data_IF_166871087342
#
_entry.id   IF_166871087342
#
_cell.length_a   1.000
_cell.length_b   1.000
_cell.length_c   1.000
_cell.angle_alpha   90.00
_cell.angle_beta   90.00
_cell.angle_gamma   90.00
#
_symmetry.space_group_name_H-M   'P 1'
#
loop_
_entity.id
_entity.type
_entity.pdbx_description
1 polymer ?
#
# COMPACT_ATOMS: atom_id res chain seq x y z
N UNK A 1 -18.57 -5.14 23.94
CA UNK A 1 -17.15 -5.62 24.50
C UNK A 1 -17.49 -4.20 25.52
N UNK A 2 -17.82 -2.76 25.28
CA UNK A 2 -17.41 -1.65 25.79
C UNK A 2 -18.53 -2.07 26.85
N UNK A 3 -19.65 -2.16 27.55
CA UNK A 3 -20.45 -2.54 28.33
C UNK A 3 -19.71 -3.22 29.62
N UNK A 4 -18.96 -4.15 29.12
CA UNK A 4 -19.39 -5.26 30.28
C UNK A 4 -17.60 -5.37 31.01
N UNK A 5 -17.02 -4.22 30.05
CA UNK A 5 -15.34 -4.07 30.50
C UNK A 5 -15.43 -2.96 31.70
N UNK A 6 -16.34 -1.41 31.47
CA UNK A 6 -17.30 -0.67 32.54
C UNK A 6 -18.12 -1.28 34.10
N UNK A 7 -18.01 -2.26 33.54
CA UNK A 7 -19.14 -3.10 35.00
C UNK A 7 -18.01 -3.78 36.02
N UNK A 8 -17.18 -4.34 35.50
CA UNK A 8 -16.72 -5.53 36.28
C UNK A 8 -15.08 -4.06 36.58
N UNK A 9 -14.96 -3.07 36.18
CA UNK A 9 -13.80 -1.90 36.88
C UNK A 9 -14.47 -1.23 38.18
N UNK A 10 -16.32 -1.09 37.43
CA UNK A 10 -17.24 -0.40 38.70
C UNK A 10 -16.88 -1.47 40.08
N UNK A 11 -17.55 -2.73 39.78
CA UNK A 11 -17.67 -3.38 41.12
C UNK A 11 -16.57 -3.68 41.86
N UNK A 12 -15.20 -3.60 41.42
CA UNK A 12 -13.88 -3.55 42.07
C UNK A 12 -14.04 -2.47 42.58
N UNK A 13 -14.02 -1.41 42.82
CA UNK A 13 -14.09 0.44 43.10
C UNK A 13 -14.69 0.30 44.47
N UNK A 14 -15.80 -0.37 44.54
CA UNK A 14 -16.15 0.08 45.73
C UNK A 14 -16.04 -1.11 47.28
N UNK A 15 -14.80 -1.85 47.45
CA UNK A 15 -14.49 -2.41 47.97
C UNK A 15 -12.81 -2.02 49.09
N UNK A 16 -12.68 -0.84 48.47
CA UNK A 16 -11.30 0.27 48.74
C UNK A 16 -11.46 0.68 49.94
N UNK A 17 -11.80 0.02 51.25
CA UNK A 17 -11.76 0.52 52.93
C UNK A 17 -10.13 -0.01 53.48
N UNK A 18 -9.28 0.72 53.21
CA UNK A 18 -8.26 0.71 53.75
C UNK A 18 -7.90 0.16 55.30
N UNK A 19 -7.19 -1.01 55.41
CA UNK A 19 -6.31 -2.16 56.68
C UNK A 19 -4.94 -1.30 56.38
N UNK A 20 -4.75 -1.21 57.36
CA UNK A 20 -2.92 -1.14 57.15
C UNK A 20 -2.20 -1.71 57.35
N UNK A 21 -1.13 -2.00 56.58
CA UNK A 21 -0.46 -2.93 56.21
C UNK A 21 0.49 -3.38 57.43
N UNK A 22 0.64 -4.75 57.81
CA UNK A 22 1.29 -5.60 58.86
C UNK A 22 2.40 -5.34 58.20
N UNK A 23 3.67 -5.56 58.83
CA UNK A 23 5.07 -6.22 58.43
C UNK A 23 4.91 -7.78 57.65
N UNK A 24 4.18 -8.45 58.38
CA UNK A 24 3.87 -9.52 58.18
C UNK A 24 3.05 -9.66 56.92
N UNK A 25 1.86 -8.84 56.70
CA UNK A 25 1.37 -8.77 55.18
C UNK A 25 2.47 -8.08 54.15
N UNK A 26 2.90 -7.40 54.12
CA UNK A 26 4.31 -7.01 53.60
C UNK A 26 4.88 -7.90 52.85
N UNK A 27 5.59 -8.68 53.84
CA UNK A 27 6.87 -9.95 53.42
C UNK A 27 6.20 -10.95 52.44
N UNK A 28 4.42 -11.45 53.11
CA UNK A 28 3.72 -11.97 52.21
C UNK A 28 3.47 -11.62 50.63
N UNK A 29 3.08 -10.35 50.61
CA UNK A 29 2.95 -9.93 48.98
C UNK A 29 3.94 -9.71 48.22
N UNK A 30 5.24 -9.70 49.10
CA UNK A 30 6.76 -9.29 48.20
C UNK A 30 7.18 -10.72 47.85
N UNK A 31 6.90 -11.65 48.82
CA UNK A 31 7.33 -13.09 48.68
C UNK A 31 6.47 -13.37 47.24
N UNK A 32 5.27 -13.68 47.35
CA UNK A 32 4.55 -13.81 46.07
C UNK A 32 5.08 -13.20 45.26
N UNK A 33 5.40 -11.54 44.86
CA UNK A 33 5.85 -11.71 43.39
C UNK A 33 7.22 -11.37 43.18
N UNK A 34 8.12 -12.02 44.01
CA UNK A 34 9.51 -12.59 43.36
C UNK A 34 9.14 -13.89 43.24
N UNK A 35 8.05 -14.58 43.80
CA UNK A 35 7.84 -16.10 43.15
C UNK A 35 7.27 -16.11 41.94
N UNK A 36 6.41 -15.07 41.39
CA UNK A 36 5.58 -14.84 40.39
C UNK A 36 6.48 -14.46 39.34
N UNK A 37 7.37 -13.79 39.32
CA UNK A 37 8.44 -13.67 38.53
C UNK A 37 9.49 -14.63 38.52
N UNK A 38 9.82 -15.26 38.86
CA UNK A 38 10.40 -16.32 38.68
C UNK A 38 9.88 -17.44 37.94
N UNK A 39 8.59 -17.64 37.91
CA UNK A 39 7.61 -19.00 37.42
C UNK A 39 7.04 -18.18 36.06
N UNK A 40 7.14 -16.83 35.81
CA UNK A 40 6.96 -16.28 34.71
C UNK A 40 8.15 -16.28 34.01
N UNK A 41 9.48 -16.08 34.39
CA UNK A 41 10.47 -16.26 33.41
C UNK A 41 10.93 -17.98 32.83
N UNK A 42 10.14 -18.61 33.75
CA UNK A 42 10.19 -20.25 33.35
C UNK A 42 8.92 -20.77 32.40
N UNK A 43 8.11 -19.81 31.61
CA UNK A 43 6.78 -19.78 31.48
C UNK A 43 6.18 -20.49 31.58
N UNK A 44 5.89 -20.26 33.26
CA UNK A 44 4.58 -21.17 33.93
C UNK A 44 3.86 -20.13 34.28
N UNK A 45 2.91 -19.11 33.33
CA UNK A 45 2.61 -17.96 33.58
C UNK A 45 0.82 -18.35 34.34
N UNK A 46 0.71 -19.01 34.27
CA UNK A 46 -0.88 -19.00 34.96
C UNK A 46 -0.97 -19.61 36.37
N UNK A 47 0.53 -20.23 37.07
CA UNK A 47 0.72 -21.03 38.12
C UNK A 47 1.27 -19.28 39.33
N UNK A 48 1.98 -18.58 38.07
CA UNK A 48 2.52 -17.35 38.39
C UNK A 48 1.08 -16.12 38.64
N UNK A 49 0.17 -16.62 38.29
CA UNK A 49 -1.21 -15.47 37.92
C UNK A 49 -1.99 -16.16 39.72
N UNK A 50 -1.98 -17.40 39.69
CA UNK A 50 -2.54 -18.02 40.73
C UNK A 50 -1.98 -17.69 42.31
N UNK A 51 -0.33 -17.49 42.18
CA UNK A 51 0.16 -17.19 43.13
C UNK A 51 -0.14 -15.47 43.64
N UNK A 52 -0.10 -14.79 42.32
CA UNK A 52 -0.53 -13.42 42.71
C UNK A 52 -2.16 -12.61 43.32
N UNK A 53 -2.71 -13.65 42.42
CA UNK A 53 -3.98 -13.94 43.37
C UNK A 53 -4.50 -14.18 44.38
N UNK A 54 -3.80 -14.87 44.70
CA UNK A 54 -3.52 -15.46 45.82
C UNK A 54 -3.23 -14.47 46.92
N UNK A 55 -2.19 -13.67 46.90
CA UNK A 55 -1.27 -12.33 47.77
C UNK A 55 -2.25 -11.21 47.46
N UNK A 56 -3.25 -10.92 46.28
CA UNK A 56 -4.23 -10.02 46.69
C UNK A 56 -5.27 -10.22 47.43
N UNK A 57 -5.36 -11.46 47.93
CA UNK A 57 -6.24 -11.60 49.40
C UNK A 57 -5.89 -11.09 50.67
N UNK A 58 -4.74 -10.60 50.92
CA UNK A 58 -4.27 -9.70 51.53
C UNK A 58 -4.08 -8.31 51.31
N UNK A 59 -3.97 -8.02 50.34
CA UNK A 59 -3.62 -6.58 50.40
C UNK A 59 -4.12 -5.87 48.66
N UNK A 60 -5.50 -5.66 48.52
CA UNK A 60 -6.45 -5.55 47.20
C UNK A 60 -5.75 -4.41 46.19
N UNK A 61 -5.11 -3.42 47.03
CA UNK A 61 -4.15 -2.39 46.29
C UNK A 61 -2.49 -2.53 46.51
N UNK A 62 -2.27 -3.37 46.65
CA UNK A 62 -0.83 -3.57 46.36
C UNK A 62 -0.39 -3.35 44.73
N UNK A 63 0.49 -2.25 44.90
CA UNK A 63 1.04 -1.73 43.27
C UNK A 63 2.12 -2.68 42.91
N UNK A 64 2.94 -3.54 43.62
CA UNK A 64 3.75 -4.36 43.26
C UNK A 64 3.02 -5.76 42.49
N UNK A 65 2.02 -6.10 43.13
CA UNK A 65 1.12 -7.47 43.04
C UNK A 65 0.42 -6.91 41.75
N UNK A 66 -0.45 -5.86 41.44
CA UNK A 66 -0.73 -5.57 40.59
C UNK A 66 -0.56 -5.14 39.29
N UNK A 67 0.97 -5.25 39.32
CA UNK A 67 1.74 -4.58 38.14
C UNK A 67 2.37 -5.86 38.15
N UNK A 68 2.47 -6.91 38.56
CA UNK A 68 3.44 -8.39 38.15
C UNK A 68 2.10 -9.18 37.61
N UNK A 69 0.73 -9.07 37.88
CA UNK A 69 -0.91 -9.20 37.16
C UNK A 69 -0.41 -8.80 36.09
N UNK A 70 -0.78 -7.90 35.86
CA UNK A 70 -1.14 -6.87 34.12
C UNK A 70 0.30 -7.41 33.38
N UNK A 71 1.41 -7.91 33.77
CA UNK A 71 2.46 -8.74 33.25
C UNK A 71 2.67 -9.80 32.93
N UNK A 72 1.80 -10.72 33.98
CA UNK A 72 1.63 -12.20 33.50
C UNK A 72 0.71 -12.32 32.66
N UNK A 73 -0.32 -11.47 32.66
CA UNK A 73 -2.06 -11.60 31.92
C UNK A 73 -0.87 -10.77 30.16
N UNK A 74 -0.45 -10.11 30.39
CA UNK A 74 0.05 -9.29 29.32
C UNK A 74 0.88 -10.95 28.59
N UNK A 75 2.02 -11.19 29.31
CA UNK A 75 2.52 -11.96 28.91
C UNK A 75 1.76 -13.75 28.45
N UNK A 76 1.28 -13.94 29.08
CA UNK A 76 -0.15 -15.18 28.79
C UNK A 76 -0.98 -14.76 27.83
N UNK A 77 -1.26 -13.61 27.12
CA UNK A 77 -1.74 -12.90 25.92
C UNK A 77 -3.26 -12.78 26.59
N UNK A 78 -3.92 -13.24 27.79
CA UNK A 78 -5.10 -12.53 28.16
C UNK A 78 -5.21 -11.11 28.16
N UNK A 79 -5.40 -10.45 26.99
CA UNK A 79 -5.80 -9.17 26.87
C UNK A 79 -6.66 -8.05 27.69
N UNK A 80 -8.30 -8.72 27.90
CA UNK A 80 -8.92 -8.32 28.26
C UNK A 80 -8.41 -8.43 29.46
N UNK A 81 -8.24 -9.45 30.52
CA UNK A 81 -7.64 -8.95 32.12
C UNK A 81 -6.07 -8.13 31.99
N UNK A 82 -5.24 -8.14 31.42
CA UNK A 82 -4.32 -7.57 31.07
C UNK A 82 -4.80 -6.26 30.57
N UNK A 83 -5.72 -5.24 30.51
CA UNK A 83 -6.17 -4.45 30.18
C UNK A 83 -6.86 -3.83 31.02
N UNK A 84 -7.95 -4.63 32.05
CA UNK A 84 -8.28 -4.30 33.53
C UNK A 84 -7.51 -3.85 34.22
N UNK A 85 -6.09 -5.04 34.55
CA UNK A 85 -5.02 -4.47 35.73
C UNK A 85 -4.34 -3.41 34.86
N UNK A 86 -4.11 -2.76 33.60
CA UNK A 86 -3.26 -1.68 33.21
C UNK A 86 -3.95 -0.94 33.41
N UNK A 87 -5.33 -0.38 33.03
CA UNK A 87 -5.95 0.54 33.16
C UNK A 87 -5.97 1.30 34.71
N UNK A 88 -6.39 0.37 35.83
CA UNK A 88 -6.77 0.30 37.27
C UNK A 88 -4.95 1.05 37.39
N UNK A 89 -3.96 0.21 37.28
CA UNK A 89 -2.76 0.92 37.70
C UNK A 89 -2.36 2.19 36.93
N UNK A 90 -2.97 2.55 36.12
CA UNK A 90 -2.78 4.04 35.29
C UNK A 90 -3.73 4.95 35.78
N UNK A 91 -4.73 4.76 36.13
CA UNK A 91 -5.58 5.37 37.07
C UNK A 91 -5.22 5.43 38.57
N UNK A 92 -4.83 4.31 39.21
CA UNK A 92 -4.13 4.69 40.47
C UNK A 92 -2.58 5.43 40.57
N UNK A 93 -1.77 5.52 39.46
CA UNK A 93 -0.67 6.22 39.90
C UNK A 93 -0.69 6.72 38.27
N UNK A 94 -1.23 8.39 37.77
CA UNK A 94 -1.69 8.42 36.29
C UNK A 94 0.01 9.54 36.18
N UNK A 95 0.47 9.43 37.25
CA UNK A 95 1.98 10.20 37.19
C UNK A 95 3.03 9.02 36.36
N UNK A 96 2.57 7.56 36.59
CA UNK A 96 3.80 6.53 36.01
C UNK A 96 3.53 6.45 34.65
N UNK A 97 4.71 6.85 33.88
CA UNK A 97 4.23 6.44 32.09
C UNK A 97 4.33 4.95 32.25
N UNK A 98 5.28 4.37 33.04
CA UNK A 98 5.53 2.97 32.75
C UNK A 98 3.67 2.17 32.04
N UNK A 99 2.88 2.52 33.22
CA UNK A 99 1.61 1.98 33.49
C UNK A 99 0.86 2.17 32.13
N UNK A 100 1.12 3.56 31.59
CA UNK A 100 0.35 4.30 30.47
C UNK A 100 0.47 3.62 29.28
N UNK A 101 2.32 3.51 29.59
CA UNK A 101 2.84 2.91 27.82
C UNK A 101 2.33 1.49 27.63
N UNK A 102 2.65 0.69 28.97
CA UNK A 102 2.32 -0.92 28.64
C UNK A 102 0.76 -0.60 28.13
N UNK A 103 0.03 0.17 28.46
CA UNK A 103 -1.90 0.26 28.23
C UNK A 103 -2.06 0.94 26.74
N UNK A 104 -1.57 1.20 26.69
CA UNK A 104 -0.89 2.58 24.62
C UNK A 104 -0.68 0.99 24.31
N UNK A 105 0.54 0.65 24.52
CA UNK A 105 1.30 -0.67 23.66
C UNK A 105 0.19 -1.77 23.48
N UNK A 106 -0.36 -2.26 24.55
CA UNK A 106 -1.68 -3.34 24.73
C UNK A 106 -2.88 -2.77 23.95
N UNK A 107 -3.21 -1.87 24.18
CA UNK A 107 -4.30 -0.90 22.89
C UNK A 107 -3.82 -0.75 22.02
N UNK A 108 -2.89 -0.64 20.95
CA UNK A 108 -2.29 -1.00 19.71
C UNK A 108 -2.06 -2.36 18.83
N UNK A 109 -1.57 -3.24 19.97
CA UNK A 109 -1.72 -4.86 19.53
C UNK A 109 -3.19 -5.02 19.60
N UNK A 110 -3.94 -4.87 20.15
CA UNK A 110 -5.61 -4.76 20.06
C UNK A 110 -6.28 -4.22 18.88
N UNK A 111 -5.31 -3.54 18.21
CA UNK A 111 -5.44 -2.34 17.26
C UNK A 111 -6.87 -1.56 17.56
N UNK A 112 -6.59 -1.29 18.96
CA UNK A 112 -7.91 -0.26 19.41
C UNK A 112 -7.11 1.04 19.65
N UNK A 113 -7.30 1.58 17.87
CA UNK A 113 -5.98 2.33 17.58
C UNK A 113 -6.92 3.99 18.60
N UNK A 114 -7.74 4.66 18.49
CA UNK A 114 -8.64 5.63 19.22
C UNK A 114 -8.13 5.50 20.62
N UNK A 115 -8.05 4.53 21.21
CA UNK A 115 -7.53 4.62 22.38
C UNK A 115 -6.27 4.73 23.05
N UNK A 116 -5.77 3.88 22.05
CA UNK A 116 -4.31 4.01 21.64
C UNK A 116 -3.82 5.63 21.23
N UNK A 117 -4.09 6.21 20.66
CA UNK A 117 -3.88 7.77 20.44
C UNK A 117 -4.15 8.90 21.37
N UNK A 118 -5.43 8.27 22.38
CA UNK A 118 -5.79 8.58 23.81
C UNK A 118 -4.91 8.82 24.47
N UNK A 119 -4.21 7.93 25.34
CA UNK A 119 -3.51 7.37 25.93
C UNK A 119 -2.11 7.73 25.39
N UNK A 120 -1.36 7.85 24.43
CA UNK A 120 -0.37 8.12 23.92
C UNK A 120 -0.17 9.79 23.84
N UNK A 121 -1.29 10.24 24.05
CA UNK A 121 -1.03 11.94 23.66
C UNK A 121 -0.46 12.22 25.26
N UNK A 122 -1.71 11.58 26.25
CA UNK A 122 -1.29 12.16 27.72
C UNK A 122 -0.19 12.00 27.79
N UNK A 123 0.64 11.04 27.80
CA UNK A 123 2.07 10.17 27.43
C UNK A 123 3.06 11.32 26.74
N UNK A 124 2.54 12.02 25.56
CA UNK A 124 3.34 12.96 25.17
C UNK A 124 3.71 14.21 25.37
N UNK A 125 1.98 14.62 26.32
CA UNK A 125 1.85 15.98 27.08
C UNK A 125 3.12 15.76 28.37
N UNK A 126 3.23 15.02 29.32
CA UNK A 126 4.23 14.44 30.15
C UNK A 126 5.84 14.55 30.23
N UNK A 127 6.03 13.65 28.48
CA UNK A 127 7.42 13.32 27.97
C UNK A 127 7.05 13.18 26.57
N UNK A 128 7.97 13.67 25.62
CA UNK A 128 8.36 13.64 24.75
C UNK A 128 9.30 11.99 23.98
N UNK A 129 8.78 11.22 24.51
CA UNK A 129 9.15 9.84 23.72
C UNK A 129 8.93 9.22 22.51
N UNK A 130 10.07 8.77 21.93
CA UNK A 130 10.27 8.72 20.48
C UNK A 130 9.59 7.80 20.13
N UNK A 131 9.64 6.53 20.46
CA UNK A 131 8.87 5.59 20.14
C UNK A 131 7.07 5.79 20.00
N UNK A 132 6.68 6.79 21.16
CA UNK A 132 5.69 6.58 21.42
C UNK A 132 4.68 7.64 20.46
N UNK A 133 5.44 8.95 19.84
CA UNK A 133 5.56 9.62 18.70
C UNK A 133 5.24 8.46 17.26
N UNK A 134 6.11 7.29 17.43
CA UNK A 134 5.78 6.55 16.21
C UNK A 134 4.87 5.66 16.38
N UNK A 135 4.46 5.36 17.96
CA UNK A 135 3.00 4.28 18.15
C UNK A 135 1.98 5.18 17.70
N UNK A 136 2.31 6.88 18.07
CA UNK A 136 0.89 7.81 17.59
C UNK A 136 0.49 7.44 16.40
N UNK A 137 1.96 7.85 15.35
CA UNK A 137 1.28 7.96 14.33
C UNK A 137 0.84 6.69 13.57
N UNK A 138 1.30 5.87 13.76
CA UNK A 138 1.41 4.83 13.33
C UNK A 138 -0.40 4.12 13.75
N UNK A 139 -0.97 4.38 14.51
CA UNK A 139 -2.00 4.31 15.40
C UNK A 139 -3.24 5.49 14.12
N UNK A 140 -2.55 6.68 14.17
CA UNK A 140 -3.08 7.23 13.31
C UNK A 140 -3.88 6.66 11.84
N UNK A 141 -2.56 6.51 11.15
CA UNK A 141 -2.52 5.49 10.10
C UNK A 141 -3.17 4.78 9.88
N UNK A 142 -3.48 3.87 10.91
CA UNK A 142 -4.04 2.49 10.72
C UNK A 142 -5.71 2.79 11.15
N UNK A 143 -6.01 3.96 12.02
CA UNK A 143 -7.70 4.61 11.93
C UNK A 143 -7.92 5.14 10.75
N UNK A 144 -6.77 5.45 9.56
CA UNK A 144 -7.03 6.00 8.63
C UNK A 144 -6.89 7.45 8.58
N UNK A 145 -6.72 8.00 9.86
CA UNK A 145 -6.13 9.68 9.74
C UNK A 145 -5.11 9.95 9.22
N UNK A 146 -4.91 9.91 7.98
CA UNK A 146 -3.30 10.02 7.45
C UNK A 146 -2.72 11.47 7.60
N UNK A 147 -3.26 12.69 7.33
CA UNK A 147 -3.26 14.20 7.99
C UNK A 147 -2.26 13.94 9.58
N UNK A 148 -3.44 13.22 10.70
CA UNK A 148 -3.04 13.14 11.91
C UNK A 148 -0.97 12.43 12.10
N UNK A 149 -1.50 11.68 11.24
CA UNK A 149 -0.14 10.45 11.14
C UNK A 149 0.98 11.42 10.69
N UNK A 150 1.12 11.98 9.76
CA UNK A 150 2.22 13.35 9.54
C UNK A 150 2.51 14.13 10.29
N UNK A 151 1.88 14.63 10.94
CA UNK A 151 2.12 15.46 12.48
C UNK A 151 2.69 14.87 13.39
N UNK A 152 2.72 13.81 13.34
CA UNK A 152 3.22 12.61 14.15
C UNK A 152 4.58 12.37 13.74
N UNK A 153 4.83 11.60 12.85
CA UNK A 153 5.94 11.31 12.07
C UNK A 153 7.05 12.54 12.20
N UNK A 154 6.70 13.82 11.85
CA UNK A 154 7.23 15.04 11.76
C UNK A 154 7.98 15.44 12.70
N UNK A 155 7.25 15.20 13.97
CA UNK A 155 7.28 15.37 15.49
C UNK A 155 8.93 14.38 15.50
N UNK A 156 8.88 12.73 15.27
CA UNK A 156 9.71 12.14 15.41
C UNK A 156 10.46 12.43 14.70
N UNK A 157 10.63 12.80 13.30
CA UNK A 157 11.46 13.10 11.99
C UNK A 157 12.54 14.03 12.66
N UNK A 158 11.85 15.24 13.76
CA UNK A 158 12.90 16.27 13.82
C UNK A 158 13.63 15.98 14.97
N UNK A 159 13.69 14.76 15.91
CA UNK A 159 14.44 13.95 16.67
C UNK A 159 15.46 13.15 16.18
N UNK A 160 14.77 12.50 15.10
CA UNK A 160 15.72 11.53 14.68
C UNK A 160 15.25 11.73 13.20
N UNK A 161 16.27 12.57 12.18
CA UNK A 161 16.25 13.12 10.89
C UNK A 161 16.06 11.35 9.90
N UNK A 162 17.34 10.51 10.00
CA UNK A 162 17.75 10.18 9.47
C UNK A 162 17.15 8.54 9.70
N UNK A 163 16.13 8.32 10.25
CA UNK A 163 15.33 7.07 10.38
C UNK A 163 14.98 6.22 9.94
N UNK A 164 15.25 6.03 8.57
CA UNK A 164 14.95 5.38 7.44
C UNK A 164 12.80 4.37 7.46
N UNK A 165 12.84 3.76 9.05
CA UNK A 165 11.31 3.13 8.78
C UNK A 165 10.44 4.21 8.63
N UNK A 166 11.10 5.48 9.50
CA UNK A 166 9.42 6.72 9.47
C UNK A 166 9.20 7.42 8.86
N UNK A 167 10.88 7.71 7.43
CA UNK A 167 11.08 7.77 6.24
C UNK A 167 9.87 7.62 5.60
N UNK A 168 10.50 6.01 5.45
CA UNK A 168 9.28 5.13 4.56
C UNK A 168 7.87 5.02 4.83
N UNK A 169 7.41 4.94 6.23
CA UNK A 169 5.69 5.20 6.31
C UNK A 169 5.25 6.42 6.01
N UNK A 170 6.11 7.70 6.37
CA UNK A 170 5.68 8.99 6.05
C UNK A 170 5.64 9.03 4.41
N UNK A 171 6.50 8.59 3.70
CA UNK A 171 6.02 8.44 2.18
C UNK A 171 5.55 7.94 1.86
N UNK A 172 5.00 6.52 2.16
CA UNK A 172 3.47 5.81 2.02
C UNK A 172 2.33 6.51 1.88
N UNK A 173 2.35 7.22 3.11
CA UNK A 173 1.04 8.30 3.18
C UNK A 173 1.29 9.47 1.94
N UNK A 174 2.29 10.28 1.42
CA UNK A 174 2.57 11.23 0.50
C UNK A 174 2.35 10.61 -1.18
N UNK A 175 2.73 9.41 -1.14
CA UNK A 175 2.51 8.86 -2.23
C UNK A 175 1.10 8.48 -2.59
N UNK A 176 0.33 7.76 -1.59
CA UNK A 176 -0.95 7.64 -1.84
C UNK A 176 -1.61 9.30 -1.91
N UNK A 177 -1.22 9.47 -1.31
CA UNK A 177 -2.13 11.58 -1.39
C UNK A 177 -1.25 11.39 -2.65
N UNK A 178 -0.25 11.31 -3.88
CA UNK A 178 -0.16 11.50 -5.19
C UNK A 178 1.07 13.02 -4.61
N UNK A 179 1.96 13.02 -3.59
CA UNK A 179 2.45 14.02 -3.39
C UNK A 179 3.89 13.57 -3.58
N UNK A 180 4.44 13.17 -4.91
CA UNK A 180 5.90 12.39 -5.13
C UNK A 180 6.67 13.97 -5.06
N UNK A 181 6.35 15.17 -5.16
CA UNK A 181 7.21 16.07 -5.19
C UNK A 181 8.04 16.00 -3.69
N UNK A 182 7.02 16.02 -2.15
CA UNK A 182 7.61 15.59 -1.12
C UNK A 182 8.02 14.93 -0.74
N UNK A 183 8.05 13.76 -1.07
CA UNK A 183 8.67 12.06 -0.80
C UNK A 183 10.45 12.95 -1.74
N UNK A 184 10.15 13.12 -2.90
CA UNK A 184 11.35 13.82 -3.62
C UNK A 184 12.22 14.41 -2.72
N UNK A 185 11.66 15.08 -2.34
CA UNK A 185 12.62 16.36 -1.31
C UNK A 185 13.22 15.78 -0.09
N UNK A 186 12.35 14.96 0.41
CA UNK A 186 12.54 14.28 1.82
C UNK A 186 13.57 13.14 1.51
N UNK A 187 13.18 12.67 0.43
CA UNK A 187 14.06 11.14 0.27
C UNK A 187 15.60 11.81 -0.10
N UNK A 188 16.07 12.60 -1.19
CA UNK A 188 16.92 12.99 -1.65
C UNK A 188 18.28 13.68 -0.53
N UNK A 189 17.15 14.31 0.57
CA UNK A 189 18.18 14.88 1.87
C UNK A 189 18.80 13.91 2.38
N UNK A 190 17.91 12.70 2.64
CA UNK A 190 18.15 11.12 3.24
C UNK A 190 19.43 10.75 2.49
N UNK A 191 19.34 10.60 1.39
CA UNK A 191 20.46 9.69 0.48
C UNK A 191 21.53 11.12 0.39
N UNK A 192 21.84 12.14 0.69
CA UNK A 192 22.39 13.39 0.47
C UNK A 192 23.77 12.76 2.17
N UNK A 193 22.83 12.37 3.01
CA UNK A 193 23.47 11.67 4.10
C UNK A 193 23.84 10.25 4.09
N UNK A 194 23.04 9.15 3.32
CA UNK A 194 22.67 7.71 3.64
C UNK A 194 22.55 7.40 1.77
N UNK A 195 23.88 7.62 1.70
CA UNK A 195 23.37 7.14 -0.17
C UNK A 195 23.38 6.13 -0.55
N UNK A 196 23.76 4.97 0.40
CA UNK A 196 23.42 3.38 -0.13
C UNK A 196 22.38 2.58 0.15
N UNK A 197 21.39 3.38 0.93
CA UNK A 197 20.49 3.14 2.21
C UNK A 197 19.63 2.80 0.94
N UNK A 198 19.25 0.90 1.27
CA UNK A 198 18.45 0.29 0.57
C UNK A 198 16.82 0.19 0.93
N UNK A 199 17.26 0.77 1.87
CA UNK A 199 15.28 1.40 2.02
C UNK A 199 14.72 2.36 1.48
N UNK A 200 15.48 3.28 1.72
CA UNK A 200 14.90 4.46 0.51
C UNK A 200 15.49 5.17 -0.81
N UNK A 201 16.13 4.20 -0.83
CA UNK A 201 16.88 3.84 -2.60
C UNK A 201 15.09 3.42 -3.48
N UNK A 202 14.68 2.80 -2.86
CA UNK A 202 13.21 2.17 -3.66
C UNK A 202 12.27 3.20 -4.13
N UNK A 203 12.48 4.00 -2.59
CA UNK A 203 11.26 4.99 -2.60
C UNK A 203 11.17 6.46 -3.11
N UNK A 204 12.72 6.52 -3.60
CA UNK A 204 12.99 7.83 -4.21
C UNK A 204 13.08 7.59 -5.67
N UNK A 205 13.39 5.98 -6.13
CA UNK A 205 13.11 5.64 -7.69
C UNK A 205 11.66 5.93 -7.86
N UNK A 206 11.20 5.15 -7.39
CA UNK A 206 9.41 5.41 -7.55
C UNK A 206 8.62 7.14 -7.24
N UNK A 207 9.11 7.47 -6.61
CA UNK A 207 8.99 9.59 -6.48
C UNK A 207 9.31 9.71 -7.74
N UNK A 208 10.77 9.43 -8.16
CA UNK A 208 11.41 10.13 -9.52
C UNK A 208 10.51 9.27 -10.30
N UNK A 209 9.71 7.55 -10.59
CA UNK A 209 9.09 7.46 -11.91
C UNK A 209 7.73 8.37 -11.93
N UNK A 210 7.05 8.41 -10.79
CA UNK A 210 6.01 9.25 -10.51
C UNK A 210 5.76 10.55 -11.07
N UNK A 211 6.63 11.15 -10.82
CA UNK A 211 7.36 12.50 -11.45
C UNK A 211 7.46 12.33 -13.11
N UNK A 212 7.46 11.26 -13.72
CA UNK A 212 8.06 11.26 -14.77
C UNK A 212 9.67 11.32 -15.21
N UNK A 213 10.53 11.74 -14.13
CA UNK A 213 11.82 12.01 -14.17
C UNK A 213 12.40 10.14 -14.60
N UNK A 214 12.18 9.30 -15.49
CA UNK A 214 12.52 8.11 -15.56
C UNK A 214 13.55 7.68 -16.01
N UNK A 215 14.55 8.74 -16.64
CA UNK A 215 16.27 8.40 -16.30
C UNK A 215 16.74 8.29 -15.25
N UNK A 216 16.63 9.49 -14.20
CA UNK A 216 16.75 9.56 -12.55
C UNK A 216 16.11 8.67 -12.05
N UNK A 217 15.10 7.73 -12.56
CA UNK A 217 14.29 6.73 -11.48
C UNK A 217 15.44 5.07 -12.08
N UNK A 218 15.89 4.75 -13.31
CA UNK A 218 16.72 4.12 -13.81
C UNK A 218 17.89 4.01 -12.97
N UNK A 219 18.62 5.24 -13.10
CA UNK A 219 19.95 5.79 -12.02
C UNK A 219 19.70 4.89 -11.16
N UNK A 220 18.88 5.14 -10.08
CA UNK A 220 18.62 4.67 -8.93
C UNK A 220 18.16 3.44 -8.66
N UNK A 221 17.28 2.35 -9.40
CA UNK A 221 17.48 1.19 -9.76
C UNK A 221 18.66 0.42 -9.78
N UNK A 222 19.27 0.68 -11.14
CA UNK A 222 20.27 0.46 -11.25
C UNK A 222 21.53 0.17 -10.07
N UNK A 223 21.43 1.54 -9.71
CA UNK A 223 22.26 1.37 -8.08
C UNK A 223 21.62 0.57 -7.13
N UNK A 224 20.27 0.23 -6.68
CA UNK A 224 20.04 -1.01 -6.59
C UNK A 224 20.15 -2.49 -6.65
N UNK A 225 20.42 -2.07 -7.59
CA UNK A 225 21.12 -4.05 -8.47
C UNK A 225 22.71 -4.20 -8.20
N UNK A 226 23.43 -2.70 -8.19
CA UNK A 226 24.49 -2.64 -8.14
C UNK A 226 25.02 -2.81 -6.36
N UNK A 227 24.21 -2.70 -5.43
CA UNK A 227 23.88 -3.02 -4.08
C UNK A 227 23.24 -4.25 -3.26
N UNK A 228 22.99 -5.35 -4.67
CA UNK A 228 22.89 -6.25 -4.39
C UNK A 228 20.93 -6.64 -4.48
N UNK A 229 20.58 -5.43 -4.72
CA UNK A 229 18.68 -5.60 -4.57
C UNK A 229 18.50 -5.90 -6.30
N UNK A 230 17.97 -7.42 -6.13
CA UNK A 230 17.30 -7.78 -7.27
C UNK A 230 16.03 -8.37 -7.01
N UNK A 231 15.48 -7.82 -6.81
CA UNK A 231 13.64 -7.72 -6.10
C UNK A 231 12.14 -7.73 -7.03
N UNK A 232 11.64 -8.62 -7.01
CA UNK A 232 10.45 -8.44 -8.03
C UNK A 232 10.08 -6.51 -8.20
N UNK A 233 10.41 -5.79 -7.27
CA UNK A 233 10.33 -4.24 -7.55
C UNK A 233 11.29 -3.47 -8.14
N UNK A 234 12.50 -4.00 -7.94
CA UNK A 234 14.01 -3.43 -8.67
C UNK A 234 13.48 -3.55 -10.08
N UNK A 235 13.40 -4.93 -10.52
CA UNK A 235 13.12 -5.30 -12.10
C UNK A 235 11.64 -4.55 -12.64
N UNK A 236 10.88 -5.00 -11.91
CA UNK A 236 9.88 -4.05 -12.39
C UNK A 236 9.72 -2.50 -12.54
N UNK A 237 10.23 -1.79 -11.42
CA UNK A 237 10.20 -0.56 -12.14
C UNK A 237 11.82 -0.05 -12.88
N UNK A 238 12.75 -0.64 -13.16
CA UNK A 238 13.90 -0.59 -14.03
C UNK A 238 12.78 -1.07 -15.64
N UNK A 239 12.47 -2.14 -16.12
CA UNK A 239 11.54 -2.04 -17.12
C UNK A 239 10.51 -1.09 -17.31
N UNK A 240 9.80 -0.42 -16.41
CA UNK A 240 8.88 0.31 -16.14
C UNK A 240 9.54 1.57 -17.08
N UNK A 241 10.77 2.14 -16.42
CA UNK A 241 11.36 3.34 -16.82
C UNK A 241 12.29 2.91 -18.24
N UNK A 242 12.12 1.83 -18.53
CA UNK A 242 12.78 1.53 -19.86
C UNK A 242 11.83 1.57 -21.13
N UNK A 243 10.34 0.83 -20.24
CA UNK A 243 9.44 0.77 -21.65
C UNK A 243 9.07 2.77 -21.59
N UNK A 244 8.74 3.46 -20.25
CA UNK A 244 8.05 4.90 -20.90
C UNK A 244 9.61 6.08 -21.72
N UNK A 245 10.69 5.05 -21.60
CA UNK A 245 12.03 5.78 -22.69
C UNK A 245 11.68 5.02 -23.75
N UNK A 246 11.27 4.14 -24.38
CA UNK A 246 10.56 3.18 -25.42
C UNK A 246 12.30 2.25 -25.84
N UNK A 247 12.68 1.82 -24.66
CA UNK A 247 13.98 1.34 -24.80
C UNK A 247 13.60 0.04 -24.63
N UNK A 248 12.81 -0.35 -25.65
CA UNK A 248 11.73 -2.28 -25.33
C UNK A 248 12.43 -3.03 -24.99
N UNK A 249 13.55 -3.31 -25.71
CA UNK A 249 14.18 -4.60 -25.64
C UNK A 249 15.00 -4.47 -23.96
N UNK A 250 15.58 -3.51 -23.18
CA UNK A 250 15.97 -3.17 -22.02
C UNK A 250 14.54 -3.72 -21.29
N UNK A 251 13.25 -3.27 -21.44
CA UNK A 251 12.25 -2.98 -21.21
C UNK A 251 11.78 -4.59 -20.35
N UNK A 252 11.49 -5.15 -22.22
CA UNK A 252 11.50 -6.74 -22.07
C UNK A 252 12.11 -7.62 -21.08
N UNK A 253 13.40 -7.52 -21.30
CA UNK A 253 14.51 -7.96 -19.98
C UNK A 253 14.29 -8.37 -18.75
N UNK A 254 13.93 -7.08 -18.08
CA UNK A 254 13.82 -6.58 -16.93
C UNK A 254 12.24 -7.10 -16.36
N UNK A 255 11.05 -6.88 -17.67
CA UNK A 255 10.17 -7.69 -16.86
C UNK A 255 9.84 -8.60 -16.83
N UNK A 256 11.09 -9.85 -17.75
CA UNK A 256 11.24 -11.10 -17.91
C UNK A 256 11.84 -11.71 -16.60
N UNK A 257 12.29 -10.88 -15.94
CA UNK A 257 13.03 -11.34 -14.48
C UNK A 257 12.16 -10.81 -13.39
N UNK A 258 11.36 -9.93 -13.57
CA UNK A 258 10.68 -9.66 -12.55
C UNK A 258 9.27 -10.96 -12.60
N UNK A 259 8.76 -11.09 -14.01
CA UNK A 259 7.99 -12.39 -13.71
C UNK A 259 8.65 -13.49 -13.60
N UNK A 260 9.59 -13.82 -13.59
CA UNK A 260 10.15 -14.85 -13.37
C UNK A 260 10.42 -15.07 -11.63
N UNK A 261 10.23 -14.07 -10.99
CA UNK A 261 10.23 -13.85 -9.53
C UNK A 261 8.64 -14.28 -8.71
N UNK A 262 7.82 -13.07 -9.93
CA UNK A 262 6.64 -13.54 -9.18
C UNK A 262 5.64 -13.27 -10.55
N UNK A 263 4.84 -14.09 -11.06
CA UNK A 263 4.17 -14.30 -12.26
C UNK A 263 2.50 -13.29 -12.24
N UNK A 264 1.87 -13.04 -10.62
CA UNK A 264 0.91 -12.96 -10.52
C UNK A 264 0.31 -11.77 -10.59
N UNK A 265 1.11 -10.66 -10.98
CA UNK A 265 0.83 -9.15 -10.85
C UNK A 265 0.00 -9.23 -12.26
N UNK A 266 -0.64 -8.79 -12.31
CA UNK A 266 -1.59 -8.57 -13.98
C UNK A 266 -1.50 -7.49 -14.92
N UNK A 267 -0.23 -6.19 -13.98
CA UNK A 267 0.26 -5.56 -14.43
C UNK A 267 1.57 -5.62 -15.11
N UNK A 268 2.07 -6.60 -14.45
CA UNK A 268 3.25 -6.93 -15.14
C UNK A 268 3.40 -7.78 -16.23
N UNK A 269 2.45 -8.55 -15.77
CA UNK A 269 2.04 -9.42 -17.15
C UNK A 269 1.36 -8.88 -18.17
N UNK A 270 0.91 -8.07 -18.21
CA UNK A 270 0.34 -6.96 -19.47
C UNK A 270 1.05 -6.23 -20.15
N UNK A 271 2.02 -5.54 -19.12
CA UNK A 271 3.53 -5.18 -20.02
C UNK A 271 4.27 -5.43 -20.30
N UNK A 272 4.57 -7.16 -19.92
CA UNK A 272 4.94 -7.80 -20.83
C UNK A 272 4.69 -8.19 -22.33
N UNK A 273 3.70 -8.44 -21.89
CA UNK A 273 2.99 -8.90 -23.19
C UNK A 273 2.75 -7.43 -24.50
N UNK A 274 2.92 -6.45 -23.48
CA UNK A 274 2.86 -5.42 -24.62
C UNK A 274 4.29 -5.09 -25.65
N UNK A 275 5.52 -4.88 -24.11
CA UNK A 275 6.78 -4.96 -25.09
C UNK A 275 6.91 -6.16 -25.70
N UNK A 276 6.66 -7.04 -25.67
CA UNK A 276 6.84 -8.07 -26.57
C UNK A 276 6.12 -8.27 -28.16
N UNK A 277 5.23 -7.68 -27.79
CA UNK A 277 3.95 -7.30 -29.22
C UNK A 277 4.71 -6.38 -29.74
N UNK A 278 5.29 -5.30 -29.18
CA UNK A 278 6.32 -3.78 -29.33
C UNK A 278 7.05 -4.41 -30.33
N UNK A 279 7.98 -5.08 -29.99
CA UNK A 279 9.39 -5.57 -30.34
C UNK A 279 9.05 -6.23 -31.49
N UNK A 280 8.19 -7.40 -31.85
CA UNK A 280 7.82 -8.48 -32.85
C UNK A 280 7.16 -7.52 -33.92
N UNK A 281 6.85 -6.55 -33.45
CA UNK A 281 5.57 -5.71 -34.41
C UNK A 281 4.27 -6.25 -34.86
N UNK A 282 3.50 -7.12 -33.79
CA UNK A 282 2.55 -7.70 -34.01
C UNK A 282 2.36 -8.55 -32.81
N UNK A 283 1.60 -9.79 -33.17
CA UNK A 283 1.46 -10.66 -32.58
C UNK A 283 1.93 -11.89 -33.02
N UNK A 284 2.53 -12.96 -31.61
CA UNK A 284 2.73 -14.47 -31.66
C UNK A 284 2.40 -15.31 -30.51
N UNK A 285 2.48 -16.07 -30.70
CA UNK A 285 2.02 -17.41 -29.64
C UNK A 285 2.24 -16.55 -27.61
N UNK A 286 3.14 -16.46 -27.95
CA UNK A 286 3.82 -16.03 -26.56
C UNK A 286 3.02 -14.76 -26.11
N UNK A 287 2.93 -13.51 -27.20
CA UNK A 287 2.22 -12.79 -26.49
C UNK A 287 0.54 -13.09 -26.61
N UNK A 288 -0.26 -13.34 -26.94
CA UNK A 288 -1.47 -13.95 -26.92
C UNK A 288 -1.56 -14.72 -25.88
N UNK A 289 -0.64 -15.83 -25.22
CA UNK A 289 -1.10 -16.14 -23.87
C UNK A 289 -0.55 -15.22 -22.92
N UNK A 290 -0.01 -14.63 -23.01
CA UNK A 290 0.21 -13.72 -21.89
C UNK A 290 -0.85 -12.52 -21.90
N UNK A 291 -1.49 -12.02 -22.79
CA UNK A 291 -2.53 -11.27 -22.98
C UNK A 291 -3.80 -12.01 -21.99
N UNK A 292 -4.01 -13.11 -22.69
CA UNK A 292 -5.16 -14.40 -22.12
C UNK A 292 -5.20 -14.48 -20.74
N UNK A 293 -3.37 -14.45 -20.35
CA UNK A 293 -3.24 -14.87 -18.68
C UNK A 293 -4.01 -13.75 -18.66
N UNK A 294 -3.09 -12.55 -18.51
CA UNK A 294 -3.71 -10.82 -18.44
C UNK A 294 -5.15 -10.57 -17.89
N UNK A 295 -5.79 -11.27 -18.37
CA UNK A 295 -7.56 -11.40 -18.64
C UNK A 295 -8.09 -12.27 -17.89
N UNK A 296 -7.07 -13.40 -17.82
CA UNK A 296 -7.61 -14.64 -16.41
C UNK A 296 -7.71 -14.13 -15.58
N UNK A 297 -6.61 -13.50 -14.95
CA UNK A 297 -6.26 -13.28 -13.70
C UNK A 297 -6.85 -11.97 -13.31
N UNK A 298 -7.51 -11.01 -13.94
CA UNK A 298 -8.35 -9.92 -13.71
C UNK A 298 -9.62 -10.65 -13.05
N UNK A 299 -9.90 -9.82 -11.72
CA UNK A 299 -11.34 -9.54 -11.58
C UNK A 299 -12.45 -8.26 -12.39
N UNK A 300 -13.07 -8.12 -13.03
CA UNK A 300 -14.09 -7.20 -14.00
C UNK A 300 -13.53 -5.89 -13.54
N UNK A 301 -12.30 -5.13 -13.85
CA UNK A 301 -11.71 -4.03 -13.74
C UNK A 301 -12.00 -3.16 -14.80
N UNK A 302 -12.97 -2.62 -15.81
CA UNK A 302 -13.31 -2.17 -16.65
C UNK A 302 -12.08 -1.27 -17.36
N UNK A 303 -11.35 -0.80 -16.29
CA UNK A 303 -9.90 0.70 -17.12
C UNK A 303 -9.42 -1.20 -17.99
N UNK A 304 -8.76 -1.66 -16.58
CA UNK A 304 -7.94 -2.64 -17.15
C UNK A 304 -8.21 -3.36 -18.18
N UNK A 305 -8.88 -3.63 -18.77
CA UNK A 305 -10.05 -4.49 -19.62
C UNK A 305 -9.82 -3.97 -21.04
N UNK A 306 -9.83 -2.56 -20.85
CA UNK A 306 -9.97 -1.69 -21.69
C UNK A 306 -8.97 -1.36 -22.36
N UNK A 307 -7.90 -1.64 -21.35
CA UNK A 307 -6.28 -1.26 -21.97
C UNK A 307 -5.64 -2.58 -22.40
N UNK A 308 -5.97 -3.85 -22.11
CA UNK A 308 -5.72 -5.03 -22.48
C UNK A 308 -6.59 -5.03 -23.65
N UNK A 309 -7.53 -5.50 -23.94
CA UNK A 309 -7.80 -5.34 -25.10
C UNK A 309 -7.88 -4.50 -26.38
N UNK A 310 -7.53 -2.92 -25.64
CA UNK A 310 -6.84 -2.54 -26.63
C UNK A 310 -5.59 -2.72 -27.42
N UNK A 311 -4.82 -3.22 -26.40
CA UNK A 311 -3.24 -3.12 -26.63
C UNK A 311 -3.65 -4.73 -27.31
N UNK A 312 -4.15 -5.55 -27.40
CA UNK A 312 -4.32 -6.43 -28.18
C UNK A 312 -4.75 -6.27 -29.56
N UNK A 313 -5.29 -5.31 -29.55
CA UNK A 313 -5.95 -4.99 -30.34
C UNK A 313 -5.17 -4.54 -31.51
N UNK A 314 -4.45 -3.08 -31.06
CA UNK A 314 -2.64 -2.89 -32.20
C UNK A 314 -1.88 -3.49 -31.77
N UNK A 315 -1.74 -4.88 -32.01
CA UNK A 315 -0.49 -5.78 -32.16
C UNK A 315 -1.39 -6.73 -33.10
N UNK A 316 -2.47 -6.80 -33.15
CA UNK A 316 -3.41 -7.81 -34.67
C UNK A 316 -3.26 -6.60 -35.59
N UNK A 317 -3.46 -5.08 -34.90
CA UNK A 317 -3.72 -3.95 -36.25
C UNK A 317 -1.90 -3.85 -36.47
N UNK A 318 -1.05 -4.27 -36.07
CA UNK A 318 0.31 -3.95 -36.93
C UNK A 318 0.91 -5.26 -37.34
N UNK A 319 -0.19 -6.73 -37.22
CA UNK A 319 0.03 -7.41 -38.07
C UNK A 319 -0.78 -7.57 -39.35
N UNK A 320 -1.65 -6.40 -39.25
CA UNK A 320 -2.21 -6.61 -40.58
C UNK A 320 -3.46 -7.37 -40.47
N UNK A 321 -3.62 -8.23 -39.23
CA UNK A 321 -4.95 -8.81 -39.25
C UNK A 321 -6.81 -7.87 -38.80
N UNK A 322 -6.65 -7.14 -40.12
CA UNK A 322 -7.55 -6.39 -39.41
C UNK A 322 -9.05 -6.62 -39.07
N UNK A 323 -9.69 -7.97 -39.38
CA UNK A 323 -10.79 -8.49 -38.60
C UNK A 323 -10.77 -8.60 -37.36
N UNK A 324 -9.55 -9.37 -36.99
CA UNK A 324 -9.42 -9.90 -35.33
C UNK A 324 -9.04 -8.60 -34.56
N UNK A 325 -8.57 -7.38 -35.23
CA UNK A 325 -8.33 -5.76 -34.59
C UNK A 325 -9.25 -5.50 -34.74
N UNK A 326 -10.75 -5.24 -35.29
CA UNK A 326 -12.02 -4.67 -34.95
C UNK A 326 -12.35 -5.85 -33.95
N UNK A 327 -12.88 -6.84 -34.10
CA UNK A 327 -13.26 -7.39 -32.83
C UNK A 327 -12.27 -7.31 -31.60
N UNK A 328 -11.12 -7.17 -31.42
CA UNK A 328 -10.66 -6.45 -29.83
C UNK A 328 -10.68 -5.04 -29.60
N UNK A 329 -10.71 -4.08 -30.65
CA UNK A 329 -11.38 -2.44 -30.31
C UNK A 329 -12.61 -2.53 -30.16
N UNK A 330 -13.56 -3.39 -30.73
CA UNK A 330 -14.93 -3.07 -30.14
C UNK A 330 -14.99 -3.52 -28.62
N UNK A 331 -14.53 -4.30 -28.39
CA UNK A 331 -14.40 -5.37 -26.60
C UNK A 331 -13.67 -3.88 -25.97
N UNK A 332 -12.63 -3.57 -26.23
CA UNK A 332 -12.02 -2.03 -25.56
C UNK A 332 -12.51 -1.08 -25.33
N UNK A 333 -13.35 -0.45 -26.32
CA UNK A 333 -14.29 0.44 -26.38
C UNK A 333 -15.59 -0.06 -25.62
N UNK A 334 -16.19 -1.42 -25.62
CA UNK A 334 -17.16 -1.41 -24.46
C UNK A 334 -16.77 -1.36 -23.09
N UNK A 335 -16.21 -1.63 -22.31
CA UNK A 335 -15.67 -1.44 -21.22
C UNK A 335 -15.00 0.40 -21.03
N UNK A 336 -14.70 1.18 -22.12
CA UNK A 336 -14.43 2.73 -21.92
C UNK A 336 -14.92 3.24 -23.55
N UNK A 337 -16.52 3.38 -22.93
CA UNK A 337 -16.90 4.34 -23.87
C UNK A 337 -16.74 6.10 -23.98
N UNK A 338 -15.97 6.31 -22.78
CA UNK A 338 -15.91 8.03 -23.05
C UNK A 338 -13.97 7.74 -24.00
N UNK A 339 -13.19 6.41 -23.72
CA UNK A 339 -12.07 6.56 -25.17
C UNK A 339 -12.48 5.86 -26.46
N UNK A 340 -13.10 7.07 -27.31
CA UNK A 340 -13.29 7.23 -28.44
C UNK A 340 -12.47 6.69 -29.59
N UNK A 341 -11.41 6.65 -29.27
CA UNK A 341 -9.86 6.48 -30.10
C UNK A 341 -10.06 5.21 -31.18
N UNK A 342 -10.98 4.11 -30.35
CA UNK A 342 -10.96 2.67 -30.40
C UNK A 342 -12.28 2.96 -32.01
N UNK A 343 -13.07 3.95 -31.74
CA UNK A 343 -14.02 4.32 -33.10
C UNK A 343 -13.20 4.49 -34.36
N UNK A 344 -12.29 5.70 -33.98
CA UNK A 344 -11.50 5.73 -35.84
C UNK A 344 -10.65 4.50 -35.94
N UNK A 345 -9.70 4.13 -34.97
CA UNK A 345 -8.81 2.90 -34.78
C UNK A 345 -9.85 1.25 -36.14
N UNK A 346 -11.13 1.46 -35.59
CA UNK A 346 -11.98 0.33 -36.37
C UNK A 346 -12.13 0.78 -37.80
N UNK A 347 -12.73 2.28 -37.69
CA UNK A 347 -12.63 2.92 -39.28
C UNK A 347 -11.65 2.25 -40.29
N UNK A 348 -10.55 2.57 -39.64
CA UNK A 348 -9.00 2.53 -40.49
C UNK A 348 -9.27 1.08 -40.73
N UNK A 349 -9.76 0.26 -39.65
CA UNK A 349 -9.01 -0.93 -40.12
C UNK A 349 -10.41 -1.72 -41.09
N UNK A 350 -11.51 -1.01 -41.01
CA UNK A 350 -12.57 -1.16 -42.19
C UNK A 350 -12.30 -0.63 -43.95
N UNK A 351 -11.51 0.43 -43.94
CA UNK A 351 -11.18 1.17 -44.78
C UNK A 351 -9.48 0.34 -45.18
N UNK A 352 -9.02 -0.37 -44.82
CA UNK A 352 -7.81 -0.92 -45.31
C UNK A 352 -8.52 -2.65 -45.67
N UNK A 353 -9.30 -3.28 -45.14
CA UNK A 353 -10.51 -3.97 -45.67
C UNK A 353 -11.23 -3.71 -47.26
N UNK A 354 -11.41 -2.14 -46.97
CA UNK A 354 -12.02 -1.62 -48.44
C UNK A 354 -13.43 -2.23 -48.16
N UNK A 355 -13.83 -2.24 -46.81
CA UNK A 355 -15.50 -1.93 -46.55
C UNK A 355 -15.41 -0.80 -46.69
N UNK A 356 -15.64 0.17 -47.07
CA UNK A 356 -15.85 1.57 -46.83
C UNK A 356 -17.20 2.08 -46.09
N UNK A 357 -18.35 1.38 -46.42
CA UNK A 357 -19.47 1.94 -46.35
C UNK A 357 -19.20 1.82 -44.26
N UNK A 358 -19.06 0.41 -44.08
CA UNK A 358 -18.73 0.34 -42.12
C UNK A 358 -17.56 1.72 -41.73
N UNK A 359 -16.72 1.81 -42.71
CA UNK A 359 -15.70 2.75 -42.66
C UNK A 359 -16.10 4.00 -42.17
N UNK A 360 -17.09 4.41 -43.00
CA UNK A 360 -18.09 5.73 -43.09
C UNK A 360 -18.86 5.78 -42.08
N UNK A 361 -19.62 4.45 -41.34
CA UNK A 361 -20.26 4.47 -40.20
C UNK A 361 -19.53 4.94 -38.78
N UNK A 362 -18.08 4.29 -38.86
CA UNK A 362 -17.15 4.24 -37.68
C UNK A 362 -16.71 5.96 -37.64
N UNK A 363 -16.05 6.06 -38.66
CA UNK A 363 -15.58 7.44 -38.60
C UNK A 363 -16.55 8.38 -38.27
N UNK A 364 -17.65 8.41 -38.25
CA UNK A 364 -19.21 9.44 -38.62
C UNK A 364 -19.37 8.97 -37.17
N UNK A 365 -19.54 7.90 -36.76
CA UNK A 365 -19.60 7.91 -35.26
C UNK A 365 -18.52 8.65 -34.16
N UNK A 366 -17.24 8.66 -34.88
CA UNK A 366 -15.71 9.57 -33.98
C UNK A 366 -16.40 10.85 -33.94
N UNK A 367 -16.13 11.09 -35.46
CA UNK A 367 -16.98 12.81 -35.37
C UNK A 367 -17.87 13.30 -34.38
N UNK A 368 -18.94 12.37 -34.21
CA UNK A 368 -20.17 13.26 -33.73
C UNK A 368 -19.41 13.32 -32.04
N UNK A 369 -18.76 12.39 -31.34
CA UNK A 369 -18.26 12.90 -30.26
C UNK A 369 -16.70 12.98 -29.93
N UNK A 370 -16.17 13.60 -31.12
CA UNK A 370 -14.86 14.03 -31.31
C UNK A 370 -14.44 15.60 -30.55
N UNK A 371 -13.70 15.93 -30.78
CA UNK A 371 -13.23 17.75 -30.81
C UNK A 371 -13.17 18.17 -31.99
N UNK A 372 -13.64 19.11 -32.44
CA UNK A 372 -13.76 19.42 -33.80
C UNK A 372 -12.29 20.60 -33.95
N UNK A 373 -11.16 19.77 -34.83
CA UNK A 373 -9.84 20.51 -34.69
C UNK A 373 -9.18 19.79 -34.32
N UNK A 374 -9.29 18.59 -33.40
CA UNK A 374 -7.86 17.88 -32.77
C UNK A 374 -7.43 17.14 -34.12
N UNK A 375 -6.14 16.62 -33.84
CA UNK A 375 -5.43 15.77 -34.60
C UNK A 375 -5.93 14.37 -35.28
N UNK A 376 -6.86 13.79 -33.91
CA UNK A 376 -7.85 12.42 -34.85
C UNK A 376 -9.07 13.20 -35.46
N UNK A 377 -9.68 13.95 -34.92
CA UNK A 377 -10.62 14.37 -35.65
C UNK A 377 -10.12 15.24 -37.32
N UNK A 378 -8.84 15.75 -37.38
CA UNK A 378 -8.23 15.96 -39.28
C UNK A 378 -8.44 14.75 -39.68
N UNK A 379 -7.63 13.70 -38.99
CA UNK A 379 -6.92 12.56 -40.00
C UNK A 379 -8.79 11.52 -40.29
N UNK A 380 -9.46 11.60 -39.41
CA UNK A 380 -11.18 11.24 -39.47
C UNK A 380 -11.85 11.93 -40.48
N UNK A 381 -11.54 13.29 -40.88
CA UNK A 381 -12.51 14.16 -41.77
C UNK A 381 -11.39 13.63 -43.52
N UNK A 382 -10.20 13.52 -43.45
CA UNK A 382 -9.33 13.20 -44.63
C UNK A 382 -9.27 11.70 -45.05
N UNK A 383 -9.51 10.95 -43.91
CA UNK A 383 -10.12 9.62 -44.55
C UNK A 383 -11.43 9.37 -45.24
N UNK A 384 -12.37 10.36 -44.39
CA UNK A 384 -13.80 10.17 -45.32
C UNK A 384 -13.55 10.96 -46.25
N UNK A 385 -13.10 11.94 -46.53
CA UNK A 385 -12.82 12.74 -48.28
C UNK A 385 -11.99 11.23 -48.92
N UNK A 386 -11.37 10.92 -48.54
CA UNK A 386 -10.37 9.43 -49.39
C UNK A 386 -11.31 8.65 -49.99
N UNK A 387 -12.11 7.86 -48.62
CA UNK A 387 -13.20 7.04 -49.29
C UNK A 387 -14.49 7.34 -49.92
N UNK A 388 -15.03 8.89 -49.51
CA UNK A 388 -15.85 9.48 -51.10
C UNK A 388 -15.34 9.43 -52.49
N UNK A 389 -14.02 9.84 -52.39
CA UNK A 389 -13.03 9.57 -53.67
C UNK A 389 -13.12 8.53 -54.52
N UNK A 390 -12.43 7.03 -53.49
CA UNK A 390 -12.66 5.99 -53.99
C UNK A 390 -13.43 5.42 -55.01
N UNK A 391 -14.94 5.46 -53.78
CA UNK A 391 -16.35 5.02 -53.97
C UNK A 391 -16.65 5.34 -55.55
N UNK A 392 -16.68 7.16 -55.57
CA UNK A 392 -16.98 7.83 -56.99
C UNK A 392 -16.36 6.84 -57.76
N UNK A 393 -14.76 6.98 -57.65
CA UNK A 393 -13.97 6.21 -59.03
C UNK A 393 -14.67 4.41 -59.47
N UNK A 394 -14.91 4.09 -58.34
CA UNK A 394 -15.22 2.54 -58.46
C UNK A 394 -16.86 2.87 -59.36
N UNK A 395 -17.65 3.87 -58.68
CA UNK A 395 -18.91 4.23 -59.83
C UNK A 395 -19.19 4.29 -60.92
N UNK A 396 -17.56 4.80 -61.54
CA UNK A 396 -17.53 5.17 -62.59
C UNK A 396 -16.53 4.28 -63.69
N UNK A 397 -16.22 3.72 -63.32
CA UNK A 397 -15.58 2.68 -63.95
C UNK A 397 -16.68 1.52 -64.18
#
# INVERSE_FOLDING_TARGET
>A
MKTHILIAAACFFSCIIGYGQTDSTYTRTRHAVENARQLRRLYKTDEAIDTLMAALQYNTSDIEVLTELAECHTSAGNTEEAFVWWTMLSTMQPENLHYQIALAQLLYREKAYEECVETCKRIIVKDTIPNILTMTADAYRFAGKADSALVYYNKFLKIKPFHAKTVSKKADILLAAKKHLEVLEMTRSFLEVQPDNITILPIHGLALHLGKKYRESLETFEKLLFLGDSTYSTHYYLGLNHYMMDNILQAEREFEKAYQIDSSDVTLVYHLADTKSRRYYGTNPEVEYLYEKALQMLEPDPIMMHNIYGSRAMSFHRAEDFRTAIRYYEQSYRYNKKNISALSSIGYCYERLKEYDKALEYYERYLKLGKPGSKGYQFVEESIAYIRQEKFMEETE
#
